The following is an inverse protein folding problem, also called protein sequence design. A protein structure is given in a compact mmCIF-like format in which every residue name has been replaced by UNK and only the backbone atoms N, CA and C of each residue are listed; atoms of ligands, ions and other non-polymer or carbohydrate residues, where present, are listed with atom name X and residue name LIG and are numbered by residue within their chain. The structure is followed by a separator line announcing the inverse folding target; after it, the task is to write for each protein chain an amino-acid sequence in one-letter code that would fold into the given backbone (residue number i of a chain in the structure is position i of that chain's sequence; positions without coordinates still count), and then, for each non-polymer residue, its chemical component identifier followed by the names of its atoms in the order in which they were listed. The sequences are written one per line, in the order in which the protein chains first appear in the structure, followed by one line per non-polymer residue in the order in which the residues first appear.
data_IF_449143918463
#
_entry.id   IF_449143918463
#
_cell.length_a   1.000
_cell.length_b   1.000
_cell.length_c   1.000
_cell.angle_alpha   90.00
_cell.angle_beta   90.00
_cell.angle_gamma   90.00
#
_symmetry.space_group_name_H-M   'P 1'
#
loop_
_entity.id
_entity.type
_entity.pdbx_description
1 polymer ?
#
# COMPACT_ATOMS: atom_id res chain seq x y z
N UNK A 1 -3.73 -25.33 -5.12
CA UNK A 1 -3.10 -24.80 -6.68
C UNK A 1 -1.77 -24.75 -5.83
N UNK A 2 -0.88 -24.90 -7.11
CA UNK A 2 0.84 -24.91 -6.93
C UNK A 2 1.06 -23.48 -7.44
N UNK A 3 2.28 -22.69 -6.23
CA UNK A 3 2.99 -21.61 -6.46
C UNK A 3 3.31 -21.26 -8.11
N UNK A 4 3.23 -20.46 -8.81
CA UNK A 4 3.85 -20.45 -9.66
C UNK A 4 5.27 -20.01 -9.97
N UNK A 5 5.57 -20.15 -8.78
CA UNK A 5 7.44 -20.05 -8.55
C UNK A 5 8.04 -21.05 -7.92
N UNK A 6 7.46 -22.06 -7.44
CA UNK A 6 7.90 -23.08 -7.04
C UNK A 6 6.94 -24.51 -7.01
N UNK A 7 7.15 -25.23 -6.26
CA UNK A 7 5.70 -26.42 -6.01
C UNK A 7 5.37 -26.33 -4.99
N UNK A 8 5.74 -25.48 -3.94
CA UNK A 8 4.39 -25.44 -2.89
C UNK A 8 3.34 -25.20 -3.18
N UNK A 9 2.03 -25.62 -1.93
CA UNK A 9 1.17 -25.30 -2.20
C UNK A 9 0.56 -23.22 -1.87
N UNK A 10 0.58 -22.66 -3.02
CA UNK A 10 0.07 -21.34 -3.11
C UNK A 10 -1.26 -21.28 -1.56
N UNK A 11 -0.85 -19.95 -1.12
CA UNK A 11 -2.04 -19.45 -0.31
C UNK A 11 -2.89 -18.22 -0.70
N UNK A 12 -1.88 -17.26 -1.76
CA UNK A 12 -2.40 -16.37 -2.43
C UNK A 12 -2.61 -16.57 -3.30
N UNK A 13 -3.99 -16.01 -3.78
CA UNK A 13 -3.99 -16.09 -5.39
C UNK A 13 -4.21 -14.55 -6.27
N UNK A 14 -3.86 -13.52 -6.56
CA UNK A 14 -3.60 -12.71 -7.15
C UNK A 14 -4.24 -12.38 -8.82
N UNK A 15 -5.53 -11.72 -9.27
CA UNK A 15 -6.41 -11.91 -9.98
C UNK A 15 -5.48 -10.99 -11.16
N UNK A 16 -5.18 -9.95 -10.50
CA UNK A 16 -4.47 -8.84 -11.69
C UNK A 16 -2.63 -9.30 -12.11
N UNK A 17 -2.46 -10.89 -11.79
CA UNK A 17 -1.12 -10.62 -12.42
C UNK A 17 -1.04 -12.32 -12.77
N UNK A 18 -2.46 -12.77 -12.42
CA UNK A 18 -2.74 -14.47 -12.57
C UNK A 18 -1.47 -15.19 -11.68
N UNK A 19 -0.72 -14.88 -10.52
CA UNK A 19 0.00 -15.29 -10.15
C UNK A 19 -0.80 -16.05 -8.67
N UNK A 20 0.12 -17.23 -8.34
CA UNK A 20 -0.23 -18.57 -7.24
C UNK A 20 0.24 -18.15 -6.58
N UNK A 21 1.26 -17.97 -5.45
CA UNK A 21 1.86 -17.52 -4.42
C UNK A 21 1.59 -18.45 -2.90
N UNK A 22 2.45 -19.68 -3.06
CA UNK A 22 3.24 -20.08 -1.67
C UNK A 22 3.11 -18.42 -0.77
N UNK A 23 3.57 -19.45 0.50
CA UNK A 23 3.77 -18.56 1.37
C UNK A 23 5.03 -17.37 1.63
N UNK A 24 6.09 -17.90 1.45
CA UNK A 24 7.57 -17.45 1.20
C UNK A 24 7.34 -16.50 -0.01
N UNK A 25 6.63 -16.69 -1.26
CA UNK A 25 6.68 -16.22 -2.21
C UNK A 25 5.82 -15.02 -2.34
N UNK A 26 4.90 -14.89 -1.97
CA UNK A 26 3.80 -14.07 -1.33
C UNK A 26 4.49 -12.82 -0.31
N UNK A 27 5.04 -13.03 0.66
CA UNK A 27 5.73 -11.96 1.78
C UNK A 27 7.04 -11.61 0.78
N UNK A 28 7.39 -12.51 -0.14
CA UNK A 28 8.51 -11.87 -0.63
C UNK A 28 7.88 -10.97 -1.68
N UNK A 29 7.06 -10.95 -2.48
CA UNK A 29 6.23 -10.54 -3.54
C UNK A 29 5.62 -9.22 -2.93
N UNK A 30 4.88 -8.83 -2.02
CA UNK A 30 4.33 -7.95 -1.29
C UNK A 30 5.94 -7.09 -0.76
N UNK A 31 6.54 -7.52 -0.02
CA UNK A 31 7.96 -7.07 0.24
C UNK A 31 9.02 -6.06 -1.12
N UNK A 32 8.91 -6.89 -2.22
CA UNK A 32 9.47 -6.40 -3.28
C UNK A 32 8.52 -5.44 -3.64
N UNK A 33 7.45 -5.28 -4.14
CA UNK A 33 6.42 -4.23 -4.42
C UNK A 33 6.32 -3.16 -3.33
N UNK A 34 6.29 -2.94 -2.05
CA UNK A 34 6.28 -2.14 -1.45
C UNK A 34 8.00 -1.22 -1.31
N UNK A 35 9.33 -1.89 -1.20
CA UNK A 35 10.31 -1.32 -1.73
C UNK A 35 10.13 -0.90 -2.65
N UNK A 36 9.60 -1.59 -4.21
CA UNK A 36 9.66 -0.47 -5.66
C UNK A 36 8.86 0.55 -5.28
N UNK A 37 7.94 0.84 -4.68
CA UNK A 37 7.15 1.86 -4.46
C UNK A 37 7.70 3.14 -3.64
N UNK A 38 8.33 2.77 -2.69
CA UNK A 38 10.13 3.70 -2.08
C UNK A 38 11.02 3.88 -2.86
N UNK A 39 10.92 3.51 -4.04
CA UNK A 39 12.34 3.60 -4.56
C UNK A 39 11.85 4.32 -5.61
N UNK A 40 10.33 4.69 -5.88
CA UNK A 40 9.82 5.47 -7.45
C UNK A 40 9.71 6.48 -6.42
N UNK A 41 9.29 6.74 -5.25
CA UNK A 41 9.11 7.85 -4.50
C UNK A 41 10.43 8.78 -3.82
N UNK A 42 11.67 8.25 -4.47
CA UNK A 42 12.87 8.58 -4.55
C UNK A 42 13.37 7.66 -3.08
N UNK A 43 12.69 7.42 -2.07
CA UNK A 43 13.63 6.43 -0.68
C UNK A 43 13.91 7.42 0.01
N UNK A 44 14.75 6.47 0.85
CA UNK A 44 15.02 7.51 1.95
C UNK A 44 16.76 7.53 2.36
N UNK A 45 17.22 9.24 1.59
CA UNK A 45 18.40 9.72 2.15
C UNK A 45 19.23 9.17 3.53
N UNK A 46 20.41 9.29 3.26
CA UNK A 46 21.00 9.23 4.90
C UNK A 46 20.78 10.56 5.61
N UNK A 47 20.41 10.47 6.69
CA UNK A 47 19.97 10.98 7.79
C UNK A 47 18.37 11.50 7.55
N UNK A 48 17.62 11.13 6.97
CA UNK A 48 15.83 11.25 6.66
C UNK A 48 15.54 10.97 8.10
N UNK A 49 14.61 12.29 8.21
CA UNK A 49 14.05 11.57 9.44
C UNK A 49 12.21 11.01 9.04
N UNK A 50 11.88 10.15 9.96
CA UNK A 50 10.51 9.10 9.11
C UNK A 50 9.64 9.34 10.37
N UNK A 51 8.07 9.57 9.87
CA UNK A 51 7.30 9.85 10.61
C UNK A 51 6.40 8.52 10.10
N UNK A 52 5.95 7.42 11.07
CA UNK A 52 5.11 6.40 10.26
C UNK A 52 3.67 6.65 10.91
N UNK A 53 2.58 7.19 10.24
CA UNK A 53 1.13 6.62 10.62
C UNK A 53 0.76 5.73 11.32
N UNK A 54 -0.27 6.25 12.18
CA UNK A 54 -0.74 4.59 13.17
C UNK A 54 -2.32 5.17 13.27
N UNK A 55 -2.79 3.84 12.39
CA UNK A 55 -4.03 3.95 12.31
C UNK A 55 -5.11 2.60 12.45
N UNK A 56 -4.02 2.20 13.99
CA UNK A 56 -4.57 0.84 14.62
C UNK A 56 -5.13 -0.30 13.61
N UNK A 57 -4.82 -0.62 12.30
CA UNK A 57 -5.27 -1.56 12.14
C UNK A 57 -3.89 -2.35 11.50
N UNK A 58 -4.54 -3.44 10.77
CA UNK A 58 -4.11 -4.49 9.79
C UNK A 58 -2.75 -3.60 9.02
N UNK A 59 -3.03 -2.34 8.26
CA UNK A 59 -2.41 -1.74 7.64
C UNK A 59 -1.41 -1.15 8.13
N UNK A 60 -0.92 -0.17 9.39
CA UNK A 60 -0.26 0.36 10.28
C UNK A 60 1.12 -0.93 10.94
N UNK A 61 0.24 -1.90 11.35
CA UNK A 61 0.56 -3.26 11.69
C UNK A 61 1.54 -3.77 10.98
N UNK A 62 1.42 -4.28 9.96
CA UNK A 62 1.98 -4.53 8.58
C UNK A 62 3.04 -3.42 8.38
N UNK A 63 3.06 -2.40 8.62
CA UNK A 63 3.77 -1.67 7.82
C UNK A 63 5.16 -0.78 8.65
N UNK A 64 4.54 -1.42 10.06
CA UNK A 64 5.85 -1.75 10.84
C UNK A 64 7.08 -2.82 10.89
N UNK A 65 5.98 -3.91 10.77
CA UNK A 65 6.91 -4.70 10.70
C UNK A 65 7.79 -4.84 9.35
N UNK A 66 6.75 -4.50 7.83
CA UNK A 66 7.89 -4.45 6.87
C UNK A 66 8.68 -3.32 7.28
N UNK A 67 8.65 -2.37 7.43
CA UNK A 67 9.59 -0.73 7.79
C UNK A 67 10.61 -1.93 9.03
N UNK A 68 10.44 -2.72 9.59
CA UNK A 68 11.70 -2.58 10.40
C UNK A 68 12.14 -4.05 10.25
N UNK A 69 11.90 -4.93 9.45
CA UNK A 69 12.65 -6.22 8.47
C UNK A 69 13.36 -5.20 7.63
N UNK A 70 12.85 -4.32 6.98
CA UNK A 70 13.79 -3.73 6.08
C UNK A 70 14.99 -2.84 5.98
N UNK A 71 14.69 -2.11 7.16
CA UNK A 71 15.34 -0.87 7.18
C UNK A 71 16.23 -1.26 9.17
N UNK A 72 16.42 -2.65 9.29
CA UNK A 72 16.96 -3.36 10.23
C UNK A 72 18.43 -3.26 10.52
N UNK A 73 19.06 -2.76 9.37
CA UNK A 73 20.56 -2.77 9.12
C UNK A 73 20.88 -0.83 9.04
N UNK A 74 19.73 -0.20 8.70
CA UNK A 74 19.74 1.46 8.64
C UNK A 74 20.14 1.98 9.80
N UNK A 75 20.94 2.10 10.44
CA UNK A 75 21.03 3.31 11.61
C UNK A 75 21.35 4.66 11.43
N UNK A 76 21.51 5.33 10.31
CA UNK A 76 21.94 6.01 9.65
C UNK A 76 20.10 7.09 9.19
N UNK A 77 19.00 6.59 9.97
CA UNK A 77 17.51 6.82 9.55
C UNK A 77 17.23 7.43 10.86
N UNK A 78 16.20 8.14 10.92
CA UNK A 78 15.38 8.89 12.50
C UNK A 78 14.09 8.57 12.54
N UNK A 79 13.61 7.96 13.07
CA UNK A 79 12.30 8.09 13.70
C UNK A 79 12.04 8.88 14.37
N UNK A 80 11.28 10.10 13.97
CA UNK A 80 10.11 11.21 15.13
C UNK A 80 8.70 11.01 15.38
N UNK A 81 8.49 11.39 16.32
CA UNK A 81 6.87 11.24 17.13
C UNK A 81 5.85 12.16 16.44
N UNK A 82 6.47 12.79 16.23
CA UNK A 82 5.57 14.56 15.45
C UNK A 82 5.91 14.57 13.90
N UNK A 83 4.57 14.41 12.97
CA UNK A 83 4.54 14.68 11.36
C UNK A 83 5.32 15.98 11.00
N UNK A 84 5.49 16.83 11.98
CA UNK A 84 6.15 18.41 11.54
C UNK A 84 7.51 18.25 11.17
N UNK A 85 7.93 17.27 12.23
CA UNK A 85 9.15 17.30 12.36
C UNK A 85 9.65 16.22 11.49
N UNK A 86 9.12 15.75 10.37
CA UNK A 86 9.51 14.34 9.31
C UNK A 86 9.76 14.99 8.42
N UNK A 87 10.61 14.38 7.57
CA UNK A 87 11.16 14.82 6.03
C UNK A 87 10.28 14.33 4.94
N UNK A 88 9.83 12.57 5.59
CA UNK A 88 8.82 11.41 5.05
C UNK A 88 7.94 11.45 6.46
N UNK A 89 7.03 11.40 5.34
CA UNK A 89 5.35 10.54 6.16
C UNK A 89 5.27 9.59 5.51
N UNK A 90 5.13 8.27 6.07
CA UNK A 90 4.39 7.10 5.70
C UNK A 90 3.27 6.96 5.87
N UNK A 91 2.36 6.77 4.79
CA UNK A 91 0.72 5.85 5.31
C UNK A 91 0.90 4.58 4.68
N UNK A 92 -0.06 3.98 6.03
CA UNK A 92 -0.16 2.70 6.10
C UNK A 92 -1.39 2.07 4.27
N UNK A 93 -1.83 3.33 3.57
CA UNK A 93 -2.96 3.02 2.62
C UNK A 93 -2.27 2.49 1.91
N UNK A 94 -3.28 1.56 1.32
CA UNK A 94 -3.33 0.55 0.46
C UNK A 94 -3.61 0.48 -0.97
N UNK A 95 -3.76 0.49 -1.44
CA UNK A 95 -4.10 -0.21 -3.48
C UNK A 95 -5.66 0.19 -2.86
N UNK A 96 -6.64 -0.35 -2.13
CA UNK A 96 -7.99 0.00 -2.38
C UNK A 96 -8.33 1.12 -1.46
N UNK A 97 -7.65 1.76 -0.73
CA UNK A 97 -7.81 2.91 -0.20
C UNK A 97 -7.42 4.06 -1.26
N UNK A 98 -6.24 3.97 -1.88
CA UNK A 98 -5.70 4.75 -3.16
C UNK A 98 -6.36 5.28 -3.98
N UNK A 99 -7.70 3.84 -4.26
CA UNK A 99 -8.76 4.05 -5.73
C UNK A 99 -10.35 4.08 -4.84
N UNK A 100 -10.32 3.76 -3.70
CA UNK A 100 -11.50 4.46 -3.08
C UNK A 100 -11.51 6.03 -2.82
N UNK A 101 -10.47 6.61 -2.06
CA UNK A 101 -9.74 7.95 -2.69
C UNK A 101 -10.29 8.86 -3.58
N UNK A 102 -9.53 8.18 -4.81
CA UNK A 102 -9.84 8.73 -6.04
C UNK A 102 -11.32 8.98 -6.67
N UNK A 103 -11.82 7.32 -6.14
CA UNK A 103 -13.41 8.14 -6.60
C UNK A 103 -13.87 8.52 -5.90
N UNK A 104 -14.01 8.67 -4.74
CA UNK A 104 -15.07 9.56 -3.87
C UNK A 104 -14.46 10.84 -3.87
N UNK A 105 -12.95 11.54 -4.38
CA UNK A 105 -12.73 12.36 -4.76
C UNK A 105 -13.48 13.25 -5.65
N UNK A 106 -13.64 12.34 -6.71
CA UNK A 106 -14.57 13.06 -8.13
C UNK A 106 -15.27 12.62 -7.82
N UNK A 107 -16.07 12.29 -6.88
CA UNK A 107 -18.22 12.04 -6.73
C UNK A 107 -18.13 13.37 -6.30
N UNK A 108 -17.61 13.60 -5.22
CA UNK A 108 -17.60 14.66 -4.07
C UNK A 108 -17.48 16.09 -5.14
N UNK A 109 -17.00 16.05 -5.54
CA UNK A 109 -16.54 17.33 -6.80
C UNK A 109 -15.21 17.99 -6.07
N UNK A 110 -14.45 17.39 -5.56
CA UNK A 110 -13.19 17.72 -4.30
C UNK A 110 -12.11 17.05 -5.23
N UNK A 111 -11.80 16.78 -6.55
CA UNK A 111 -10.61 16.32 -7.19
C UNK A 111 -9.28 17.10 -7.06
N UNK A 112 -8.83 18.62 -6.97
CA UNK A 112 -8.14 19.23 -6.63
C UNK A 112 -7.20 18.41 -5.55
N UNK A 113 -7.96 18.09 -4.54
CA UNK A 113 -7.19 16.97 -3.97
C UNK A 113 -5.99 15.69 -4.25
N UNK A 114 -6.82 15.34 -5.20
CA UNK A 114 -5.67 14.59 -6.18
C UNK A 114 -4.47 15.10 -7.05
N UNK A 115 -4.45 16.60 -7.07
CA UNK A 115 -3.26 17.39 -7.67
C UNK A 115 -2.23 17.81 -7.02
N UNK A 116 -2.33 17.80 -5.27
CA UNK A 116 -1.50 17.83 -4.64
C UNK A 116 0.28 17.02 -4.78
N UNK A 117 0.82 17.57 -5.27
CA UNK A 117 2.32 16.88 -4.63
C UNK A 117 2.84 16.18 -4.18
N UNK A 118 2.19 15.76 -3.23
CA UNK A 118 2.31 15.03 -2.18
C UNK A 118 3.96 14.56 -1.68
N UNK A 119 4.77 15.65 -1.89
CA UNK A 119 5.68 16.21 -1.70
C UNK A 119 6.13 15.33 -0.01
N UNK A 120 7.31 13.83 0.42
CA UNK A 120 7.40 13.79 1.50
C UNK A 120 6.39 12.85 2.23
N UNK A 121 5.55 12.67 1.41
CA UNK A 121 4.55 11.13 1.57
C UNK A 121 4.79 10.08 0.89
N UNK A 122 4.52 9.23 1.39
CA UNK A 122 4.89 7.81 0.91
C UNK A 122 3.42 6.75 1.34
N UNK A 123 3.24 5.76 0.81
CA UNK A 123 2.14 4.93 0.94
C UNK A 123 2.55 3.95 0.25
N UNK A 124 3.79 2.90 1.09
CA UNK A 124 4.48 2.21 0.26
C UNK A 124 3.44 0.82 -0.14
N UNK A 125 2.15 0.48 0.66
CA UNK A 125 1.45 -0.44 -0.02
C UNK A 125 0.20 0.08 -1.01
N UNK A 126 0.37 1.64 -1.15
CA UNK A 126 -0.53 1.88 -2.48
C UNK A 126 -0.63 0.94 -3.75
N UNK A 127 0.46 0.27 -4.05
CA UNK A 127 0.03 -0.50 -4.86
C UNK A 127 -0.36 -2.07 -4.60
N UNK A 128 -0.17 -2.32 -3.53
CA UNK A 128 -0.77 -4.03 -3.07
C UNK A 128 -1.91 -3.86 -2.20
N UNK A 129 -3.15 -4.69 -3.00
CA UNK A 129 -4.28 -5.16 -2.26
C UNK A 129 -4.65 -5.16 -0.59
N UNK A 130 -5.61 -4.28 -0.06
CA UNK A 130 -5.62 -4.76 1.44
C UNK A 130 -5.76 -6.06 2.04
N UNK A 131 -6.41 -6.90 0.97
CA UNK A 131 -6.64 -8.50 1.70
C UNK A 131 -4.88 -8.99 1.54
N UNK A 132 -4.28 -8.79 0.46
CA UNK A 132 -2.80 -9.60 0.68
C UNK A 132 -2.09 -8.91 1.37
N UNK A 133 -2.21 -7.44 2.23
CA UNK A 133 -1.62 -6.74 3.20
C UNK A 133 -2.36 -6.91 4.84
N UNK A 134 -3.61 -7.49 4.52
CA UNK A 134 -4.15 -8.25 5.90
C UNK A 134 -3.71 -9.83 5.91
N UNK A 135 -3.34 -10.46 4.64
CA UNK A 135 -2.71 -11.54 5.14
C UNK A 135 -1.26 -11.69 5.22
N UNK A 136 -0.33 -10.73 4.87
CA UNK A 136 0.80 -10.47 5.77
C UNK A 136 0.87 -10.29 6.63
N UNK A 137 -0.19 -9.11 7.22
CA UNK A 137 -0.41 -8.95 8.74
C UNK A 137 -1.03 -10.13 9.32
N UNK A 138 -1.84 -11.23 9.10
CA UNK A 138 -1.94 -12.27 9.81
C UNK A 138 -0.47 -13.04 9.93
N UNK A 139 -0.08 -13.57 9.16
CA UNK A 139 0.93 -14.03 9.27
C UNK A 139 2.19 -13.74 10.32
N UNK A 140 2.47 -12.69 10.44
CA UNK A 140 3.11 -11.85 10.99
C UNK A 140 2.56 -11.27 12.94
N UNK A 141 1.17 -12.43 13.06
CA UNK A 141 0.45 -12.50 14.09
C UNK A 141 -0.72 -11.38 14.40
N UNK A 142 -0.71 -10.49 13.21
CA UNK A 142 -2.01 -9.99 13.86
C UNK A 142 -3.36 -10.73 14.03
N UNK A 143 -4.18 -10.49 15.01
CA UNK A 143 -5.68 -11.02 15.12
C UNK A 143 -6.85 -9.70 14.84
N UNK A 144 -6.39 -8.92 14.48
CA UNK A 144 -7.65 -7.87 14.48
C UNK A 144 -8.35 -8.27 13.62
N UNK A 145 -9.66 -7.05 13.04
CA UNK A 145 -10.54 -7.19 12.06
C UNK A 145 -9.86 -7.10 10.33
N UNK A 146 -10.34 -8.41 10.09
CA UNK A 146 -10.38 -7.77 8.28
C UNK A 146 -10.91 -6.70 7.41
N UNK A 147 -10.04 -6.20 6.64
CA UNK A 147 -10.77 -5.50 6.00
C UNK A 147 -12.42 -5.16 5.62
N UNK A 148 -12.96 -4.63 5.99
CA UNK A 148 -14.30 -4.02 5.36
C UNK A 148 -14.53 -3.10 4.65
N UNK A 149 -15.22 -3.43 3.39
CA UNK A 149 -15.67 -2.32 2.36
C UNK A 149 -17.18 -1.92 3.66
N UNK A 150 -17.23 -0.73 3.34
CA UNK A 150 -18.25 0.16 3.83
C UNK A 150 -18.35 1.52 3.22
N UNK A 151 -19.88 1.89 2.84
CA UNK A 151 -19.90 2.88 2.40
C UNK A 151 -20.22 2.82 0.37
N UNK A 152 -21.46 3.31 -0.03
CA UNK A 152 -21.95 3.35 -1.58
C UNK A 152 -20.63 3.35 -2.35
N UNK A 153 -19.45 3.77 -2.47
CA UNK A 153 -18.48 3.86 -3.33
C UNK A 153 -17.71 2.84 -3.02
N UNK A 154 -17.33 2.48 -2.09
CA UNK A 154 -16.53 1.24 -2.03
C UNK A 154 -17.34 0.02 -2.20
N UNK A 155 -18.72 0.11 -1.74
CA UNK A 155 -19.49 -0.94 -2.67
C UNK A 155 -19.68 -0.99 -4.06
N UNK A 156 -19.10 -0.42 -4.61
CA UNK A 156 -19.90 -0.53 -6.20
C UNK A 156 -18.60 -0.14 -6.93
N UNK A 157 -17.52 0.36 -5.99
CA UNK A 157 -15.60 -0.02 -6.64
C UNK A 157 -15.37 -1.79 -5.78
N UNK A 158 -15.74 -2.18 -4.99
CA UNK A 158 -15.60 -3.98 -5.23
C UNK A 158 -16.60 -4.33 -6.46
N UNK A 159 -17.69 -4.11 -6.59
CA UNK A 159 -18.19 -4.89 -7.46
C UNK A 159 -18.03 -4.67 -8.84
N UNK A 160 -17.78 -3.70 -9.11
CA UNK A 160 -16.99 -2.87 -10.66
C UNK A 160 -15.60 -3.90 -10.42
N UNK A 161 -14.66 -4.18 -9.89
CA UNK A 161 -13.27 -4.81 -9.44
C UNK A 161 -13.93 -5.96 -9.67
N UNK A 162 -14.46 -6.89 -8.85
CA UNK A 162 -14.96 -8.16 -9.63
C UNK A 162 -15.15 -9.20 -10.73
N UNK A 163 -15.62 -7.69 -11.67
CA UNK A 163 -15.69 -7.90 -12.95
C UNK A 163 -14.41 -7.37 -13.95
N UNK A 164 -13.90 -6.20 -13.75
CA UNK A 164 -12.59 -5.72 -14.26
C UNK A 164 -11.54 -5.60 -13.09
N UNK A 165 -10.54 -7.24 -13.38
CA UNK A 165 -9.66 -6.54 -11.51
C UNK A 165 -8.86 -5.73 -11.67
N UNK A 166 -8.51 -4.92 -13.15
CA UNK A 166 -7.41 -3.76 -12.86
C UNK A 166 -8.01 -2.14 -12.48
N UNK A 167 -9.39 -2.62 -12.35
CA UNK A 167 -9.97 -1.16 -11.98
C UNK A 167 -9.02 -0.72 -11.07
N UNK A 168 -8.69 -1.49 -9.66
CA UNK A 168 -8.09 -0.33 -8.53
C UNK A 168 -6.66 0.05 -9.09
N UNK A 169 -6.07 -0.61 -9.83
CA UNK A 169 -4.72 -0.14 -10.58
C UNK A 169 -5.00 1.27 -11.55
N UNK A 170 -6.31 0.62 -12.05
CA UNK A 170 -6.44 2.06 -13.04
C UNK A 170 -6.59 3.72 -12.20
N UNK A 171 -7.25 3.52 -11.35
CA UNK A 171 -7.37 4.70 -10.75
C UNK A 171 -6.28 5.14 -9.93
N UNK A 172 -5.51 4.51 -9.25
CA UNK A 172 -3.79 4.37 -8.66
C UNK A 172 -3.17 5.65 -9.68
N UNK A 173 -3.15 4.54 -10.90
CA UNK A 173 -2.97 5.48 -11.98
C UNK A 173 -2.46 6.50 -12.53
N UNK A 174 -4.08 7.12 -12.45
CA UNK A 174 -4.49 8.36 -12.76
C UNK A 174 -4.10 9.12 -11.53
N UNK A 175 -3.99 8.91 -10.66
CA UNK A 175 -3.53 9.70 -9.03
C UNK A 175 -1.85 9.86 -9.37
N UNK A 176 -1.20 8.94 -9.70
CA UNK A 176 -0.04 9.23 -9.91
C UNK A 176 0.69 9.70 -11.40
N UNK A 177 -0.38 9.80 -12.54
CA UNK A 177 -0.18 11.20 -13.24
C UNK A 177 -0.35 12.63 -12.81
N UNK A 178 -1.71 12.40 -12.42
CA UNK A 178 -2.11 14.00 -11.66
C UNK A 178 -0.80 14.52 -10.57
N UNK A 179 -0.09 13.87 -9.69
CA UNK A 179 0.78 14.37 -8.68
C UNK A 179 2.27 14.45 -9.58
N UNK A 180 2.21 14.32 -11.45
CA UNK A 180 3.13 14.34 -11.77
C UNK A 180 3.29 15.38 -12.98
N UNK A 181 2.32 16.08 -12.90
CA UNK A 181 1.90 17.27 -13.72
C UNK A 181 2.67 18.58 -13.19
N UNK A 182 2.87 18.66 -12.06
CA UNK A 182 4.46 19.72 -11.57
C UNK A 182 5.70 19.81 -12.58
N UNK A 183 5.40 19.73 -13.86
CA UNK A 183 7.02 19.91 -14.62
C UNK A 183 6.89 21.40 -15.27
#
# INVERSE_FOLDING_TARGET
MKCSRCSREAVITQPYSGLSLCELHAAADIAAKAKKEIRHRGGFPSGTRLFVEEDQTFRSFALRIFLADMLSARTDLLFVKDPKDADVILEPATLDDTALFVLESVCAGIQDLLIDSGKGWIAPFSVIPAEEIFWYAQRHGYRGPAPKICGNAAEFLSAFTAEHPGTRYALKNIRDALRLEEI
#
